data_IF_115740069075
#
_entry.id   IF_115740069075
#
_cell.length_a   1.000
_cell.length_b   1.000
_cell.length_c   1.000
_cell.angle_alpha   90.00
_cell.angle_beta   90.00
_cell.angle_gamma   90.00
#
_symmetry.space_group_name_H-M   'P 1'
#
loop_
_entity.id
_entity.type
_entity.pdbx_description
1 polymer ?
#
# COMPACT_ATOMS: atom_id res chain seq x y z
N UNK A 1 -14.72 -9.49 7.05
CA UNK A 1 -14.14 -8.89 5.75
C UNK A 1 -13.07 -8.21 6.01
N UNK A 2 -12.19 -8.00 4.47
CA UNK A 2 -11.47 -7.18 4.39
C UNK A 2 -11.85 -5.17 5.27
N UNK A 3 -12.61 -4.83 4.95
CA UNK A 3 -13.36 -3.49 5.61
C UNK A 3 -13.11 -3.68 7.04
N UNK A 4 -13.35 -5.09 7.57
CA UNK A 4 -14.11 -5.54 9.10
C UNK A 4 -12.60 -5.41 9.70
N UNK A 5 -11.78 -6.01 9.14
CA UNK A 5 -10.40 -5.90 9.69
C UNK A 5 -9.40 -4.56 9.63
N UNK A 6 -9.69 -3.56 8.35
CA UNK A 6 -8.89 -2.90 8.79
C UNK A 6 -9.96 -1.60 9.03
N UNK A 7 -10.85 -1.72 9.56
CA UNK A 7 -11.36 -1.04 10.82
C UNK A 7 -10.67 -1.55 12.20
N UNK A 8 -10.59 -2.92 12.35
CA UNK A 8 -9.76 -2.80 13.38
C UNK A 8 -8.35 -2.67 13.48
N UNK A 9 -8.21 -3.19 12.39
CA UNK A 9 -6.56 -2.13 12.56
C UNK A 9 -6.34 -1.19 12.79
N UNK A 10 -7.36 0.34 12.61
CA UNK A 10 -7.18 1.33 12.61
C UNK A 10 -7.43 1.90 14.00
N UNK A 11 -7.96 1.14 14.57
CA UNK A 11 -8.13 0.86 15.68
C UNK A 11 -7.27 0.42 16.91
N UNK A 12 -5.71 -0.08 16.49
CA UNK A 12 -4.76 -0.57 17.23
C UNK A 12 -3.74 0.81 17.67
N UNK A 13 -4.04 0.82 19.00
CA UNK A 13 -2.85 1.73 19.45
C UNK A 13 -1.02 1.21 18.95
N UNK A 14 -1.26 1.94 17.77
CA UNK A 14 0.61 1.33 17.32
C UNK A 14 0.60 2.74 16.86
N UNK A 15 2.23 3.13 16.06
CA UNK A 15 2.67 4.05 15.71
C UNK A 15 2.90 3.66 13.75
N UNK A 16 1.65 4.23 13.23
CA UNK A 16 1.49 3.44 12.33
C UNK A 16 2.41 3.71 11.15
N UNK A 17 2.85 5.10 11.36
CA UNK A 17 3.95 5.97 10.38
C UNK A 17 5.84 5.08 10.48
N UNK A 18 5.68 4.25 11.82
CA UNK A 18 7.21 3.47 11.36
C UNK A 18 7.13 2.36 10.62
N UNK A 19 6.15 2.33 10.04
CA UNK A 19 5.42 0.69 9.69
C UNK A 19 5.00 1.26 7.35
N UNK A 20 5.33 2.37 7.41
CA UNK A 20 4.82 3.50 6.32
C UNK A 20 3.03 3.20 6.33
N UNK A 21 2.55 2.82 7.15
CA UNK A 21 0.93 3.35 6.58
C UNK A 21 0.29 4.09 7.67
N UNK A 22 0.34 5.59 7.06
CA UNK A 22 -0.20 6.86 8.31
C UNK A 22 -1.49 7.05 7.84
N UNK A 23 -1.74 7.66 8.67
CA UNK A 23 -3.21 7.80 8.62
C UNK A 23 -3.92 6.47 8.04
N UNK A 24 -4.22 5.74 8.58
CA UNK A 24 -5.40 4.67 8.02
C UNK A 24 -6.99 4.89 8.34
N UNK A 25 -7.44 4.48 7.36
CA UNK A 25 -8.88 4.75 7.83
C UNK A 25 -9.55 6.35 7.88
N UNK A 26 -8.69 7.21 7.60
CA UNK A 26 -8.86 8.68 7.50
C UNK A 26 -9.09 9.42 6.20
N UNK A 27 -10.09 10.09 5.87
CA UNK A 27 -10.48 10.63 4.70
C UNK A 27 -9.19 11.41 4.52
N UNK A 28 -8.02 10.78 2.97
CA UNK A 28 -7.21 11.18 2.52
C UNK A 28 -7.45 12.68 1.53
N UNK A 29 -6.97 13.84 1.51
CA UNK A 29 -7.18 14.43 0.10
C UNK A 29 -6.71 13.72 -1.12
N UNK A 30 -8.06 13.63 -2.02
CA UNK A 30 -7.40 12.50 -3.12
C UNK A 30 -6.64 13.30 -4.29
N UNK A 31 -5.61 12.41 -4.41
CA UNK A 31 -4.60 13.08 -5.50
C UNK A 31 -5.41 12.53 -7.02
N UNK A 32 -4.95 13.18 -7.70
CA UNK A 32 -5.57 13.21 -9.01
C UNK A 32 -6.02 11.66 -9.86
N UNK A 33 -4.87 11.39 -9.48
CA UNK A 33 -5.06 9.81 -9.80
C UNK A 33 -5.62 8.54 -8.84
N UNK A 34 -6.21 9.44 -7.54
CA UNK A 34 -7.27 8.54 -6.85
C UNK A 34 -8.71 7.88 -7.21
N UNK A 35 -8.55 6.82 -7.09
CA UNK A 35 -10.33 6.31 -7.62
C UNK A 35 -10.92 7.12 -7.20
N UNK A 36 -12.09 7.06 -7.42
CA UNK A 36 -13.31 7.11 -7.08
C UNK A 36 -14.18 6.86 -5.73
N UNK A 37 -14.36 7.20 -5.03
CA UNK A 37 -14.61 6.43 -3.68
C UNK A 37 -14.20 5.42 -3.01
N UNK A 38 -12.83 5.28 -3.00
CA UNK A 38 -11.90 4.71 -2.70
C UNK A 38 -12.02 4.81 -1.02
N UNK A 39 -11.49 3.64 -0.36
CA UNK A 39 -11.57 3.48 1.23
C UNK A 39 -9.89 3.53 1.27
N UNK A 40 -9.50 4.48 2.02
CA UNK A 40 -8.37 4.84 2.17
C UNK A 40 -7.39 3.72 3.49
N UNK A 41 -6.59 2.91 2.92
CA UNK A 41 -5.82 2.08 3.89
C UNK A 41 -4.79 2.81 4.48
N UNK A 42 -3.64 3.71 4.03
CA UNK A 42 -3.31 4.30 4.52
C UNK A 42 -2.10 5.28 3.55
N UNK A 43 -0.92 5.77 3.76
CA UNK A 43 -0.23 6.75 3.04
C UNK A 43 1.57 6.56 3.38
N UNK A 44 2.50 6.58 2.71
CA UNK A 44 3.68 6.68 2.35
C UNK A 44 3.95 8.22 3.11
N UNK A 45 3.54 8.77 2.72
CA UNK A 45 3.54 10.57 3.40
C UNK A 45 4.52 11.04 2.34
N UNK A 46 5.09 10.39 1.06
CA UNK A 46 5.89 10.33 -0.01
C UNK A 46 4.69 10.46 -1.04
N UNK A 47 5.32 11.28 -1.96
CA UNK A 47 4.86 12.03 -3.93
C UNK A 47 3.47 11.24 -3.73
N UNK A 48 2.23 11.16 -2.82
CA UNK A 48 0.95 10.86 -3.01
C UNK A 48 0.49 9.24 -3.15
N UNK A 49 1.97 8.97 -3.15
CA UNK A 49 1.64 7.85 -2.68
C UNK A 49 0.64 6.72 -1.94
N UNK A 50 -0.40 5.98 -1.91
CA UNK A 50 -1.02 5.73 -1.04
C UNK A 50 -1.66 4.26 -1.36
N UNK A 51 -2.25 3.66 -0.42
CA UNK A 51 -2.85 2.48 -0.41
C UNK A 51 -4.56 2.66 -0.28
N UNK A 52 -5.36 2.00 -1.18
CA UNK A 52 -6.83 1.88 -1.42
C UNK A 52 -7.57 0.42 -1.52
N UNK A 53 -8.76 0.81 -0.79
CA UNK A 53 -9.80 -0.48 -1.12
C UNK A 53 -11.01 -0.02 -2.01
N UNK A 54 -11.00 -0.45 -3.56
CA UNK A 54 -11.88 -0.36 -4.33
C UNK A 54 -13.70 -0.36 -3.84
N UNK A 55 -14.70 0.20 -4.41
CA UNK A 55 -15.76 -0.19 -4.00
C UNK A 55 -16.44 -1.85 -4.27
N UNK A 56 -16.36 -2.28 -3.23
CA UNK A 56 -17.13 -3.21 -4.01
C UNK A 56 -15.97 -4.88 -3.79
N UNK A 57 -14.44 -4.15 -4.01
CA UNK A 57 -13.58 -5.44 -3.47
C UNK A 57 -13.29 -5.21 -2.51
N UNK A 58 -12.17 -6.26 -2.37
CA UNK A 58 -11.95 -6.94 -1.20
C UNK A 58 -9.92 -6.91 -1.23
N UNK A 59 -9.50 -6.26 -2.72
CA UNK A 59 -8.14 -6.41 -2.77
C UNK A 59 -8.12 -5.06 -2.38
N UNK A 60 -6.54 -5.18 -1.98
CA UNK A 60 -5.59 -3.71 -0.84
C UNK A 60 -5.04 -3.20 -2.61
N UNK A 61 -4.87 -2.20 -3.05
CA UNK A 61 -4.17 -1.18 -4.53
C UNK A 61 -3.33 -0.70 -3.82
N UNK A 62 -2.16 -0.36 -4.52
CA UNK A 62 -1.36 1.02 -4.61
C UNK A 62 -2.01 2.12 -5.43
N UNK A 63 -1.82 2.92 -5.07
CA UNK A 63 -2.25 4.54 -6.04
C UNK A 63 -0.76 5.06 -6.06
N UNK A 64 -0.46 5.17 -6.88
CA UNK A 64 0.84 5.76 -7.18
C UNK A 64 1.11 6.37 -8.45
N UNK A 65 1.37 8.26 -8.30
CA UNK A 65 1.54 8.93 -9.36
C UNK A 65 2.50 8.89 -10.23
N UNK A 66 3.78 8.42 -9.89
CA UNK A 66 4.81 8.46 -10.43
C UNK A 66 4.49 6.77 -11.46
N UNK A 67 3.82 6.05 -11.30
CA UNK A 67 3.44 5.04 -12.09
C UNK A 67 3.14 5.00 -13.83
N UNK A 68 4.44 5.09 -14.46
CA UNK A 68 4.00 4.97 -16.05
C UNK A 68 2.71 5.71 -16.99
N UNK A 69 2.15 5.55 -17.31
CA UNK A 69 1.35 6.05 -18.84
C UNK A 69 -0.17 5.98 -18.15
N UNK A 70 -0.94 7.30 -18.34
CA UNK A 70 -2.48 6.99 -18.05
C UNK A 70 -2.99 5.97 -18.24
N UNK A 71 -4.21 5.62 -17.12
CA UNK A 71 -4.45 3.89 -16.91
C UNK A 71 -3.86 3.13 -15.71
N UNK A 72 -2.42 3.47 -15.56
CA UNK A 72 -1.84 2.52 -15.13
C UNK A 72 -1.25 2.92 -13.29
N UNK A 73 -1.63 3.93 -12.84
CA UNK A 73 -1.57 4.52 -11.65
C UNK A 73 -2.15 3.47 -10.65
N UNK A 74 -2.63 2.63 -10.54
CA UNK A 74 -3.22 1.87 -9.76
C UNK A 74 -3.51 0.55 -9.97
N UNK A 75 -2.44 -0.53 -8.87
CA UNK A 75 -2.25 -1.62 -8.91
C UNK A 75 -2.82 -2.72 -8.27
N UNK A 76 -2.96 -3.53 -8.10
CA UNK A 76 -3.45 -4.80 -7.00
C UNK A 76 -2.10 -5.34 -6.04
N UNK A 77 -2.26 -4.83 -4.61
CA UNK A 77 -0.86 -5.44 -4.11
C UNK A 77 -1.21 -6.44 -2.91
N UNK A 78 -2.51 -6.44 -2.77
CA UNK A 78 -3.02 -8.16 -2.11
C UNK A 78 -4.29 -8.44 -2.53
N UNK A 79 -4.29 -10.02 -2.46
CA UNK A 79 -6.19 -10.33 -2.37
C UNK A 79 -7.02 -9.93 -1.42
N UNK A 80 -6.34 -9.42 -0.25
CA UNK A 80 -7.03 -9.28 0.95
C UNK A 80 -6.04 -8.50 1.61
N UNK A 81 -7.03 -7.58 2.48
CA UNK A 81 -6.20 -6.62 3.59
C UNK A 81 -5.60 -7.11 4.55
N UNK A 82 -5.97 -8.86 5.20
CA UNK A 82 -5.45 -9.51 5.96
C UNK A 82 -3.52 -10.17 5.31
N UNK A 83 -3.76 -10.29 3.75
CA UNK A 83 -2.47 -10.76 2.62
C UNK A 83 -1.69 -9.72 2.77
N UNK A 84 -2.46 -8.51 2.83
CA UNK A 84 -1.65 -7.06 2.56
C UNK A 84 -0.65 -6.81 4.02
N UNK A 85 -1.50 -7.48 5.42
CA UNK A 85 -1.02 -7.58 6.57
C UNK A 85 0.31 -8.33 6.23
N UNK A 86 0.35 -9.70 6.05
CA UNK A 86 0.72 -10.34 5.65
C UNK A 86 2.26 -9.83 5.25
N UNK A 87 2.17 -9.20 3.88
CA UNK A 87 3.31 -8.31 3.17
C UNK A 87 4.36 -7.50 3.88
N UNK A 88 3.20 -6.49 4.96
CA UNK A 88 3.72 -5.68 5.39
C UNK A 88 4.89 -5.76 6.57
N UNK A 89 4.28 -7.00 6.88
CA UNK A 89 5.13 -7.90 8.23
C UNK A 89 6.58 -8.63 7.39
N UNK A 90 6.70 -8.82 6.41
CA UNK A 90 7.35 -9.37 5.30
C UNK A 90 8.55 -8.66 5.24
N UNK A 91 7.95 -7.61 4.53
CA UNK A 91 8.97 -6.11 4.36
C UNK A 91 9.12 -5.61 5.58
N UNK A 92 8.44 -5.70 6.69
CA UNK A 92 8.93 -4.63 7.84
C UNK A 92 8.01 -3.37 7.53
N UNK A 93 7.59 -2.97 6.37
CA UNK A 93 7.55 -1.83 5.96
C UNK A 93 6.32 -1.63 4.79
N UNK A 94 5.33 -1.07 4.50
CA UNK A 94 4.82 -0.99 3.55
C UNK A 94 5.25 -0.45 1.72
N UNK A 95 6.12 0.76 2.37
CA UNK A 95 6.90 1.37 1.37
C UNK A 95 7.31 -0.13 -0.09
N UNK A 96 8.27 -1.04 0.25
CA UNK A 96 8.25 -1.96 -0.81
C UNK A 96 7.55 -2.81 -1.75
N UNK A 97 5.91 -2.63 -1.00
CA UNK A 97 4.84 -3.27 -1.90
C UNK A 97 4.31 -1.61 -2.71
N UNK A 98 4.85 -0.94 -2.85
CA UNK A 98 4.60 -0.10 -3.81
C UNK A 98 5.73 0.36 -5.18
N UNK A 99 6.88 -0.23 -4.79
CA UNK A 99 7.68 -0.67 -5.66
C UNK A 99 7.61 -1.62 -6.57
N UNK A 100 7.80 -2.75 -6.10
CA UNK A 100 7.09 -4.21 -6.74
C UNK A 100 6.53 -3.95 -8.29
N UNK A 101 5.96 -2.86 -8.54
CA UNK A 101 5.43 -2.82 -10.25
C UNK A 101 6.68 -2.60 -11.32
N UNK A 102 7.57 -1.88 -10.62
CA UNK A 102 8.97 -1.57 -11.70
C UNK A 102 9.96 -2.27 -11.18
N UNK A 103 10.66 -2.75 -9.93
CA UNK A 103 11.53 -3.67 -9.87
C UNK A 103 11.41 -4.76 -10.25
N UNK A 104 12.73 -5.63 -10.31
CA UNK A 104 12.90 -7.18 -10.52
C UNK A 104 13.03 -7.63 -8.72
N UNK A 105 13.11 -9.03 -9.15
CA UNK A 105 13.14 -9.64 -7.87
C UNK A 105 13.80 -9.68 -7.01
N UNK A 106 15.63 -9.40 -7.71
CA UNK A 106 16.69 -9.10 -7.00
C UNK A 106 16.95 -8.02 -6.72
N UNK A 107 16.33 -6.58 -7.28
CA UNK A 107 16.38 -5.13 -6.71
C UNK A 107 15.13 -5.32 -5.79
N UNK A 108 13.84 -6.10 -5.62
CA UNK A 108 13.33 -5.76 -4.34
C UNK A 108 13.66 -6.66 -3.69
N UNK A 109 14.27 -7.64 -3.40
CA UNK A 109 15.41 -8.23 -2.47
C UNK A 109 16.33 -7.35 -2.00
N UNK A 110 17.34 -6.63 -2.95
CA UNK A 110 17.83 -5.83 -1.96
C UNK A 110 17.78 -4.50 -1.30
N UNK A 111 16.75 -3.70 -1.75
CA UNK A 111 15.75 -2.86 -1.25
C UNK A 111 15.79 -3.46 0.17
N UNK A 112 15.07 -4.50 0.55
CA UNK A 112 15.01 -5.41 1.75
C UNK A 112 16.02 -5.57 2.83
N UNK A 113 17.05 -5.66 2.07
CA UNK A 113 18.51 -5.71 2.98
C UNK A 113 18.70 -4.59 3.14
N UNK A 114 18.52 -3.53 2.20
CA UNK A 114 19.14 -2.12 2.93
C UNK A 114 18.55 -1.52 3.70
N UNK A 115 16.98 -2.04 3.91
CA UNK A 115 16.39 -1.46 4.75
C UNK A 115 16.45 -1.55 6.51
N UNK A 116 16.93 -3.43 6.24
CA UNK A 116 17.77 -4.23 7.31
C UNK A 116 19.03 -3.75 7.87
N UNK A 117 19.56 -2.72 7.06
CA UNK A 117 20.79 -2.38 7.36
C UNK A 117 21.02 -1.15 7.43
N UNK A 118 19.84 -0.49 7.30
CA UNK A 118 19.78 0.95 7.56
C UNK A 118 20.18 1.42 9.56
N UNK A 119 20.68 2.29 9.28
CA UNK A 119 20.96 2.61 10.81
C UNK A 119 21.57 3.91 10.48
N UNK A 120 21.07 5.12 11.63
CA UNK A 120 21.66 6.20 11.96
C UNK A 120 21.67 6.95 13.35
N UNK A 121 21.96 7.70 13.90
CA UNK A 121 22.46 8.15 15.12
C UNK A 121 20.68 8.45 15.52
N UNK A 122 20.08 7.80 16.61
CA UNK A 122 19.10 7.93 17.35
C UNK A 122 17.96 7.14 16.80
N UNK A 123 18.18 6.20 15.64
CA UNK A 123 17.49 5.25 14.83
C UNK A 123 16.82 4.12 15.89
N UNK A 124 17.50 3.84 17.10
CA UNK A 124 17.32 2.93 18.18
C UNK A 124 15.62 3.04 18.73
N UNK A 125 15.22 3.66 18.71
CA UNK A 125 14.06 4.15 19.41
C UNK A 125 12.91 4.01 18.11
N UNK A 126 13.29 4.40 16.90
CA UNK A 126 12.26 4.24 15.92
C UNK A 126 12.61 2.95 15.52
N UNK A 127 13.32 2.46 15.42
CA UNK A 127 13.13 0.67 15.26
C UNK A 127 12.79 -0.57 16.60
N UNK A 128 12.74 0.17 17.64
CA UNK A 128 11.93 -0.40 18.89
C UNK A 128 10.68 0.16 18.54
N UNK A 129 10.00 0.97 18.09
CA UNK A 129 8.59 1.45 18.02
C UNK A 129 8.16 0.54 16.58
N UNK A 130 8.91 0.66 15.61
CA UNK A 130 8.73 -0.08 14.39
C UNK A 130 8.51 -1.48 14.69
N UNK A 131 9.04 -2.23 15.73
CA UNK A 131 9.29 -3.78 15.94
C UNK A 131 8.07 -3.83 17.07
N UNK A 132 7.40 -3.08 18.26
CA UNK A 132 6.62 -3.06 18.66
C UNK A 132 5.41 -2.97 18.12
N UNK A 133 5.08 -1.91 16.85
CA UNK A 133 4.28 -1.85 15.59
C UNK A 133 3.98 -3.33 15.09
N UNK A 134 4.79 -4.02 14.84
CA UNK A 134 4.59 -5.17 13.49
C UNK A 134 4.06 -6.18 14.67
N UNK A 135 4.58 -6.37 15.70
CA UNK A 135 4.44 -7.53 16.42
C UNK A 135 2.78 -7.44 17.30
N UNK A 136 2.46 -6.53 17.22
CA UNK A 136 1.31 -5.86 17.64
C UNK A 136 0.12 -6.39 16.98
N UNK A 137 0.43 -6.08 15.30
CA UNK A 137 0.27 -6.31 14.21
C UNK A 137 -0.33 -7.65 14.22
N UNK A 138 0.44 -8.55 14.03
CA UNK A 138 0.78 -10.21 13.81
C UNK A 138 0.08 -10.89 14.78
N UNK A 139 0.43 -10.44 16.27
CA UNK A 139 -0.62 -10.83 17.37
C UNK A 139 -2.36 -10.89 17.25
N UNK A 140 -2.51 -9.12 16.76
CA UNK A 140 -3.81 -9.20 16.66
C UNK A 140 -4.75 -9.74 15.62
N UNK A 141 -3.96 -9.94 14.47
CA UNK A 141 -4.34 -10.67 13.56
C UNK A 141 -4.48 -12.09 13.19
N UNK A 142 -3.33 -12.48 13.90
CA UNK A 142 -3.05 -13.92 13.81
C UNK A 142 -2.18 -14.22 13.04
N UNK A 143 -1.19 -13.51 12.10
CA UNK A 143 -0.83 -13.38 11.20
C UNK A 143 0.71 -13.80 11.00
N UNK A 144 1.41 -14.14 10.23
CA UNK A 144 2.81 -15.03 9.81
C UNK A 144 3.37 -13.29 9.02
N UNK A 145 4.75 -12.73 8.60
CA UNK A 145 5.38 -12.62 7.48
C UNK A 145 5.14 -13.67 6.03
N UNK A 146 4.56 -13.20 5.03
CA UNK A 146 4.82 -13.75 3.90
C UNK A 146 5.24 -13.03 2.41
N UNK A 147 5.98 -13.89 2.02
CA UNK A 147 6.50 -13.32 0.71
C UNK A 147 6.02 -12.45 -0.77
N UNK A 148 5.53 -11.09 -0.73
CA UNK A 148 4.66 -10.83 -1.39
C UNK A 148 4.75 -10.70 -3.04
N UNK A 149 6.11 -10.83 -3.48
CA UNK A 149 7.38 -10.22 -4.73
C UNK A 149 6.29 -11.32 -5.65
N UNK A 150 6.33 -12.42 -5.40
CA UNK A 150 5.78 -13.25 -6.93
C UNK A 150 4.32 -13.29 -6.63
N UNK A 151 3.63 -12.75 -5.72
CA UNK A 151 2.05 -13.06 -5.67
C UNK A 151 1.55 -11.62 -6.01
N UNK A 152 2.14 -10.32 -6.34
CA UNK A 152 1.84 -9.05 -5.99
C UNK A 152 2.15 -9.47 -7.66
N UNK A 153 3.00 -9.41 -8.20
CA UNK A 153 3.51 -9.65 -10.10
C UNK A 153 2.27 -10.50 -10.34
N UNK A 154 2.29 -11.26 -9.85
CA UNK A 154 1.01 -12.16 -10.72
C UNK A 154 -0.72 -11.76 -10.64
N UNK A 155 -0.99 -10.92 -9.43
CA UNK A 155 -2.03 -10.07 -8.89
C UNK A 155 -1.92 -8.73 -10.29
N UNK A 156 -1.28 -8.11 -10.04
CA UNK A 156 -0.75 -7.04 -11.31
C UNK A 156 -1.18 -7.65 -12.75
N UNK A 157 -0.55 -8.67 -12.77
CA UNK A 157 -0.46 -9.25 -14.41
C UNK A 157 -1.37 -9.65 -14.93
N UNK A 158 -2.68 -9.92 -13.97
CA UNK A 158 -3.86 -10.33 -14.33
C UNK A 158 -4.94 -9.10 -13.67
N UNK A 159 -4.59 -7.75 -13.56
CA UNK A 159 -5.32 -6.87 -13.65
C UNK A 159 -6.47 -6.68 -14.70
N UNK A 160 -7.52 -6.30 -14.50
CA UNK A 160 -8.01 -5.39 -15.33
C UNK A 160 -8.33 -3.98 -15.23
N UNK A 161 -7.24 -2.95 -16.14
CA UNK A 161 -7.61 -1.61 -14.85
C UNK A 161 -8.66 -0.76 -15.58
N UNK A 162 -9.78 -1.64 -16.28
CA UNK A 162 -11.14 -0.72 -16.77
C UNK A 162 -12.01 -0.34 -15.44
N UNK A 163 -11.92 -1.76 -14.54
CA UNK A 163 -12.39 -1.18 -13.49
C UNK A 163 -12.33 -0.02 -12.33
N UNK A 164 -11.22 0.31 -12.61
CA UNK A 164 -11.19 1.62 -11.62
C UNK A 164 -11.79 2.67 -12.36
N UNK A 165 -12.52 3.36 -11.65
CA UNK A 165 -13.17 5.05 -12.59
C UNK A 165 -12.72 6.32 -11.44
N UNK A 166 -12.24 6.75 -12.37
CA UNK A 166 -11.54 8.32 -11.84
C UNK A 166 -12.23 9.40 -11.85
N UNK A 167 -12.14 10.49 -11.09
CA UNK A 167 -12.65 12.00 -11.09
C UNK A 167 -12.50 12.73 -12.45
N UNK A 168 -13.24 13.71 -12.76
CA UNK A 168 -12.57 14.84 -14.00
C UNK A 168 -11.70 15.50 -13.75
N UNK A 169 -10.84 15.38 -12.59
CA UNK A 169 -9.76 16.27 -12.65
C UNK A 169 -8.38 15.42 -12.68
N UNK A 170 -8.92 13.68 -13.05
CA UNK A 170 -7.80 13.21 -13.22
C UNK A 170 -7.71 13.20 -15.26
N UNK A 171 -9.04 13.20 -15.93
CA UNK A 171 -8.80 13.65 -17.02
C UNK A 171 -8.52 15.07 -17.28
N UNK A 172 -8.64 15.97 -16.49
CA UNK A 172 -7.91 17.31 -16.63
C UNK A 172 -6.23 17.28 -16.55
N UNK A 173 -6.16 16.65 -15.39
CA UNK A 173 -4.19 16.80 -15.19
C UNK A 173 -3.68 16.06 -16.63
N UNK A 174 -4.30 15.03 -17.01
CA UNK A 174 -3.95 14.27 -18.37
C UNK A 174 -4.13 14.85 -19.35
N UNK A 175 -4.87 15.97 -19.36
CA UNK A 175 -5.34 16.48 -21.04
C UNK A 175 -6.20 15.31 -22.12
N UNK A 176 -7.08 14.18 -21.03
CA UNK A 176 -7.57 13.43 -21.74
C UNK A 176 -9.34 14.03 -21.87
N UNK A 177 -10.04 13.24 -22.99
CA UNK A 177 -11.35 13.48 -22.86
C UNK A 177 -12.41 12.39 -22.31
N UNK A 178 -13.00 12.92 -21.29
CA UNK A 178 -13.93 12.43 -20.76
C UNK A 178 -14.55 11.22 -21.30
N UNK A 179 -14.84 10.02 -20.16
CA UNK A 179 -15.52 8.73 -21.03
C UNK A 179 -16.73 9.39 -21.18
N UNK A 180 -17.72 8.43 -22.49
CA UNK A 180 -18.68 8.65 -22.55
C UNK A 180 -20.15 8.54 -21.34
#
# INVERSE_FOLDING_TARGET
MTREDLKRFCALDIDFESIGLMEPGLSLEPYFCTPMNAEPVGRLGCDGIHFVLLPGDERVFCVDPAMGEPGTYVLPVATDFRKFLSFVLYCRDANPLSQIWWLTEERFRELLEEDKRAVWPGCETFFAGKQTALERIARAFDLAPAAPYQQVKALQAAFDPTIVKFSNEYYDVLGLEYPE
#
